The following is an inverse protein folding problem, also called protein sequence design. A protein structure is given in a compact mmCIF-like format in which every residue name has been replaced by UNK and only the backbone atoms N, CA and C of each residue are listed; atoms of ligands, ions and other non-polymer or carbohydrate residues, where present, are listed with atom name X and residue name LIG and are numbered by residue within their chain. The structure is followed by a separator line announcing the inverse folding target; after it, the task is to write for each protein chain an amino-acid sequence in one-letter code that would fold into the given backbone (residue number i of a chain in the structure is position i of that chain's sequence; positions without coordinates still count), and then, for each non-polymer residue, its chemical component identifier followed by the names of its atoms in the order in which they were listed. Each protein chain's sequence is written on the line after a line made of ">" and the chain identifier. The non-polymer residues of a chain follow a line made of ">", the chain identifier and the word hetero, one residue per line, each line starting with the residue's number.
data_IF_170771688770
#
_entry.id   IF_170771688770
#
_cell.length_a   1.000
_cell.length_b   1.000
_cell.length_c   1.000
_cell.angle_alpha   90.00
_cell.angle_beta   90.00
_cell.angle_gamma   90.00
#
_symmetry.space_group_name_H-M   'P 1'
#
loop_
_entity.id
_entity.type
_entity.pdbx_description
1 polymer ?
#
# COMPACT_ATOMS: atom_id res chain seq x y z
N UNK A 1 -16.22 -2.56 5.41
CA UNK A 1 -17.02 -3.62 6.81
C UNK A 1 -16.27 -4.88 6.89
N UNK A 2 -15.12 -5.26 7.99
CA UNK A 2 -14.75 -6.24 7.71
C UNK A 2 -15.69 -7.35 8.45
N UNK A 3 -16.06 -8.07 7.57
CA UNK A 3 -17.19 -9.60 7.86
C UNK A 3 -16.49 -10.17 8.87
N UNK A 4 -16.76 -10.14 9.48
CA UNK A 4 -16.20 -10.78 11.07
C UNK A 4 -17.16 -12.14 11.19
N UNK A 5 -15.66 -13.01 10.60
CA UNK A 5 -15.91 -14.57 11.14
C UNK A 5 -16.35 -14.92 12.53
N UNK A 6 -17.09 -15.33 12.26
CA UNK A 6 -17.56 -15.96 14.09
C UNK A 6 -17.61 -17.52 14.12
N UNK A 7 -16.01 -17.42 14.19
CA UNK A 7 -15.44 -18.55 15.28
C UNK A 7 -16.24 -18.95 16.26
N UNK A 8 -17.08 -20.10 16.82
CA UNK A 8 -18.00 -20.28 17.70
C UNK A 8 -16.15 -20.62 19.12
N UNK A 9 -16.04 -19.56 19.81
CA UNK A 9 -15.54 -19.16 21.27
C UNK A 9 -16.36 -20.32 22.12
N UNK A 10 -14.88 -21.32 22.41
CA UNK A 10 -15.10 -22.00 23.50
C UNK A 10 -14.05 -21.52 24.74
N UNK A 11 -14.96 -20.47 25.59
CA UNK A 11 -14.25 -20.09 26.72
C UNK A 11 -13.25 -21.16 27.97
N UNK A 12 -13.95 -22.37 27.86
CA UNK A 12 -12.98 -23.13 28.62
C UNK A 12 -11.48 -23.54 27.64
N UNK A 13 -11.46 -23.07 27.07
CA UNK A 13 -9.95 -23.48 26.44
C UNK A 13 -9.39 -21.75 25.49
N UNK A 14 -8.13 -22.12 25.25
CA UNK A 14 -6.96 -21.07 24.90
C UNK A 14 -6.75 -21.29 23.17
N UNK A 15 -7.20 -20.48 22.70
CA UNK A 15 -7.21 -20.50 20.96
C UNK A 15 -5.33 -20.84 21.26
N UNK A 16 -5.31 -21.06 20.28
CA UNK A 16 -3.96 -22.28 19.71
C UNK A 16 -3.63 -21.72 18.06
N UNK A 17 -4.60 -22.19 17.03
CA UNK A 17 -4.38 -22.09 16.07
C UNK A 17 -5.71 -21.10 15.57
N UNK A 18 -5.62 -20.23 14.47
CA UNK A 18 -6.47 -19.95 13.33
C UNK A 18 -6.02 -20.12 11.40
N UNK A 19 -7.13 -20.77 11.40
CA UNK A 19 -6.87 -20.84 9.63
C UNK A 19 -8.00 -19.80 9.20
N UNK A 20 -7.85 -19.16 8.17
CA UNK A 20 -8.51 -18.27 7.72
C UNK A 20 -8.35 -17.92 6.81
N UNK A 21 -9.13 -16.61 5.53
CA UNK A 21 -8.81 -16.91 4.49
C UNK A 21 -10.51 -16.17 4.12
N UNK A 22 -10.25 -15.94 2.79
CA UNK A 22 -11.40 -15.78 1.28
C UNK A 22 -11.29 -16.02 0.39
N UNK A 23 -12.11 -16.45 -0.26
CA UNK A 23 -12.34 -16.52 -1.79
C UNK A 23 -12.98 -15.53 -2.75
N UNK A 24 -12.31 -15.12 -3.60
CA UNK A 24 -13.30 -13.92 -4.52
C UNK A 24 -12.69 -13.79 -5.80
N UNK A 25 -13.95 -13.54 -6.00
CA UNK A 25 -14.14 -13.09 -8.12
C UNK A 25 -13.99 -12.37 -8.13
N UNK A 26 -13.64 -11.64 -9.15
CA UNK A 26 -14.06 -10.55 -9.69
C UNK A 26 -14.28 -10.79 -11.35
N UNK A 27 -15.28 -9.93 -11.74
CA UNK A 27 -15.61 -9.86 -13.18
C UNK A 27 -15.77 -8.84 -13.47
N UNK A 28 -15.48 -7.90 -14.71
CA UNK A 28 -16.28 -6.80 -15.07
C UNK A 28 -15.40 -6.20 -16.34
N UNK A 29 -15.17 -4.84 -16.44
CA UNK A 29 -15.08 -4.25 -18.33
C UNK A 29 -14.39 -2.87 -17.61
N UNK A 30 -13.05 -3.15 -18.48
CA UNK A 30 -12.54 -1.92 -19.05
C UNK A 30 -12.56 -1.00 -19.86
N UNK A 31 -13.18 -0.13 -19.83
CA UNK A 31 -13.72 1.00 -20.99
C UNK A 31 -12.57 1.29 -21.86
N UNK A 32 -11.52 1.42 -20.86
CA UNK A 32 -10.26 2.44 -21.57
C UNK A 32 -8.97 1.73 -21.85
N UNK A 33 -7.94 1.61 -22.08
CA UNK A 33 -6.80 1.20 -21.62
C UNK A 33 -6.13 0.86 -20.68
N UNK A 34 -6.24 -0.07 -20.04
CA UNK A 34 -5.34 -0.65 -18.67
C UNK A 34 -4.04 -1.33 -19.61
N UNK A 35 -3.15 -1.19 -18.64
CA UNK A 35 -1.86 -2.03 -18.45
C UNK A 35 -2.65 -3.98 -18.18
N UNK A 36 -1.87 -4.72 -19.45
CA UNK A 36 -2.42 -5.91 -19.03
C UNK A 36 -1.84 -6.65 -18.80
N UNK A 37 -0.75 -6.73 -17.80
CA UNK A 37 -0.12 -7.08 -16.38
C UNK A 37 -0.78 -6.46 -15.40
N UNK A 38 -1.98 -5.32 -15.62
CA UNK A 38 -2.62 -4.91 -14.30
C UNK A 38 -4.20 -4.93 -15.10
N UNK A 39 -4.86 -6.10 -16.02
CA UNK A 39 -5.61 -6.39 -16.25
C UNK A 39 -7.32 -5.91 -15.35
N UNK A 40 -6.86 -6.59 -14.02
CA UNK A 40 -7.94 -6.89 -12.97
C UNK A 40 -8.07 -5.73 -12.14
N UNK A 41 -7.46 -4.89 -12.34
CA UNK A 41 -6.75 -3.81 -11.10
C UNK A 41 -6.18 -2.06 -11.49
N UNK A 42 -6.61 -1.09 -11.22
CA UNK A 42 -6.48 0.15 -11.99
C UNK A 42 -5.25 0.77 -10.91
N UNK A 43 -4.32 0.24 -11.54
CA UNK A 43 -3.38 1.26 -10.89
C UNK A 43 -2.62 2.08 -11.83
N UNK A 44 -3.45 3.63 -11.27
CA UNK A 44 -2.92 5.08 -12.20
C UNK A 44 -1.12 4.60 -12.43
N UNK A 45 -0.64 4.75 -11.50
CA UNK A 45 0.89 4.59 -12.12
C UNK A 45 1.30 4.10 -13.15
N UNK A 46 0.93 2.51 -13.73
CA UNK A 46 0.78 1.91 -14.81
C UNK A 46 -0.13 2.18 -16.01
N UNK A 47 -0.71 3.18 -16.12
CA UNK A 47 -1.86 3.62 -16.83
C UNK A 47 -1.09 4.07 -18.01
N UNK A 48 -1.06 4.37 -19.54
CA UNK A 48 -0.38 4.70 -20.65
C UNK A 48 0.57 5.90 -20.38
N UNK A 49 1.57 5.95 -20.95
CA UNK A 49 2.79 6.58 -21.06
C UNK A 49 2.55 7.50 -22.64
N UNK A 50 1.89 6.76 -23.57
CA UNK A 50 1.62 6.99 -24.98
C UNK A 50 0.30 6.74 -25.48
N UNK A 51 0.04 7.04 -26.35
CA UNK A 51 -0.85 6.92 -27.45
C UNK A 51 -0.87 5.33 -28.12
N UNK A 52 -2.16 5.21 -27.73
CA UNK A 52 -2.55 3.41 -27.93
C UNK A 52 -1.18 2.57 -27.33
N UNK A 53 -0.49 2.61 -26.48
CA UNK A 53 0.42 2.04 -25.79
C UNK A 53 0.23 0.27 -25.32
N UNK A 54 -1.10 0.44 -25.62
CA UNK A 54 -1.70 -1.02 -25.27
C UNK A 54 -2.45 -1.34 -26.04
N UNK A 55 -3.30 -2.49 -26.01
CA UNK A 55 -4.26 -3.18 -26.79
C UNK A 55 -5.38 -2.00 -27.09
N UNK A 56 -6.60 -2.16 -28.05
CA UNK A 56 -7.61 -1.31 -28.10
C UNK A 56 -8.18 -0.94 -26.45
N UNK A 57 -8.99 0.25 -26.53
CA UNK A 57 -9.27 0.55 -25.29
C UNK A 57 -10.72 -0.88 -25.29
N UNK A 58 -11.36 -1.28 -24.12
CA UNK A 58 -12.60 -2.26 -24.35
C UNK A 58 -11.94 -3.66 -23.90
N UNK A 59 -12.02 -3.91 -22.42
CA UNK A 59 -11.74 -5.58 -21.90
C UNK A 59 -12.40 -5.85 -21.58
N UNK A 60 -12.91 -7.13 -21.26
CA UNK A 60 -13.69 -7.78 -20.63
C UNK A 60 -13.05 -8.58 -19.59
N UNK A 61 -13.03 -8.62 -18.31
CA UNK A 61 -11.66 -9.41 -17.20
C UNK A 61 -12.64 -10.35 -16.78
N UNK A 62 -11.89 -11.69 -15.72
CA UNK A 62 -11.91 -12.32 -14.97
C UNK A 62 -10.84 -12.53 -13.69
N UNK A 63 -10.72 -12.72 -12.73
CA UNK A 63 -9.69 -12.68 -11.99
C UNK A 63 -9.58 -13.59 -10.86
N UNK A 64 -9.10 -14.11 -9.95
CA UNK A 64 -9.12 -14.68 -8.35
C UNK A 64 -7.85 -14.22 -7.77
N UNK A 65 -7.09 -13.32 -7.98
CA UNK A 65 -5.79 -13.18 -7.67
C UNK A 65 -6.10 -12.02 -6.40
N UNK A 66 -7.15 -11.67 -5.75
CA UNK A 66 -7.23 -11.13 -4.55
C UNK A 66 -7.66 -12.08 -3.90
N UNK A 67 -7.98 -13.62 -3.75
CA UNK A 67 -8.39 -14.12 -2.84
C UNK A 67 -6.89 -14.74 -2.09
N UNK A 68 -7.40 -15.27 -0.78
CA UNK A 68 -5.97 -14.95 0.27
C UNK A 68 -6.46 -16.27 1.55
N UNK A 69 -5.18 -16.46 1.91
CA UNK A 69 -5.37 -17.47 2.85
C UNK A 69 -4.18 -16.99 3.87
N UNK A 70 -4.61 -17.35 4.97
CA UNK A 70 -3.45 -16.98 6.33
C UNK A 70 -3.82 -18.01 7.37
N UNK A 71 -2.42 -17.71 8.57
CA UNK A 71 -3.16 -18.75 9.60
C UNK A 71 -2.52 -18.40 10.65
N UNK A 72 -2.67 -17.84 12.05
CA UNK A 72 -2.83 -17.25 13.18
C UNK A 72 -2.02 -18.15 13.85
N UNK A 73 -1.29 -18.09 14.80
CA UNK A 73 -0.77 -18.98 16.00
C UNK A 73 -0.83 -18.33 17.39
N UNK A 74 -1.07 -18.78 18.36
CA UNK A 74 -1.17 -18.21 19.86
C UNK A 74 0.01 -19.54 20.80
N UNK A 75 1.04 -19.13 21.09
CA UNK A 75 2.03 -20.05 21.21
C UNK A 75 2.50 -19.64 22.94
N UNK A 76 2.38 -19.88 24.04
CA UNK A 76 2.80 -19.52 25.67
C UNK A 76 3.87 -19.80 25.74
N UNK A 77 4.52 -19.25 25.88
CA UNK A 77 6.19 -19.21 26.13
C UNK A 77 6.09 -18.81 27.81
N UNK A 78 7.15 -19.27 28.08
CA UNK A 78 7.91 -18.41 29.59
C UNK A 78 7.84 -17.08 29.39
N UNK A 79 7.51 -15.91 28.84
CA UNK A 79 8.09 -14.82 29.07
C UNK A 79 6.49 -14.18 28.04
N UNK A 80 5.74 -14.43 28.37
CA UNK A 80 4.71 -14.21 26.99
C UNK A 80 3.89 -15.03 26.24
N UNK A 81 2.87 -14.68 25.81
CA UNK A 81 2.32 -14.98 24.59
C UNK A 81 2.72 -15.05 23.44
N UNK A 82 2.84 -15.76 22.36
CA UNK A 82 3.96 -15.47 21.10
C UNK A 82 2.57 -15.77 20.17
N UNK A 83 2.59 -14.23 19.56
CA UNK A 83 1.24 -14.56 18.38
C UNK A 83 2.26 -14.48 16.99
N UNK A 84 1.51 -15.04 16.08
CA UNK A 84 2.26 -15.56 14.71
C UNK A 84 1.04 -15.13 13.97
N UNK A 85 1.62 -14.49 12.54
CA UNK A 85 0.84 -14.56 11.30
C UNK A 85 1.59 -14.64 10.15
N UNK A 86 1.21 -15.54 9.48
CA UNK A 86 1.56 -16.03 8.11
C UNK A 86 0.27 -16.33 7.06
N UNK A 87 0.68 -15.28 6.40
CA UNK A 87 -0.60 -14.99 5.40
C UNK A 87 -0.14 -14.28 4.08
N UNK A 88 -0.51 -15.12 2.86
CA UNK A 88 -0.39 -14.88 1.23
C UNK A 88 -1.91 -14.33 0.92
N UNK A 89 -1.79 -13.40 -0.51
CA UNK A 89 -2.50 -13.20 -1.69
C UNK A 89 -2.44 -13.90 -2.35
N UNK A 90 -3.20 -14.15 -3.62
CA UNK A 90 -2.73 -15.08 -5.21
C UNK A 90 -1.98 -13.70 -6.13
N UNK A 91 -1.92 -12.13 -5.55
CA UNK A 91 -1.62 -11.10 -6.73
C UNK A 91 -0.36 -10.93 -6.85
N UNK A 92 -0.18 -11.38 -8.16
CA UNK A 92 1.26 -11.10 -8.60
C UNK A 92 1.72 -9.98 -8.57
N UNK A 93 3.01 -9.40 -8.04
CA UNK A 93 3.47 -7.87 -8.11
C UNK A 93 5.53 -8.08 -8.84
N UNK A 94 5.59 -6.63 -8.69
CA UNK A 94 7.50 -6.93 -9.87
C UNK A 94 7.27 -7.96 -10.56
N UNK A 95 7.91 -8.96 -10.38
CA UNK A 95 8.45 -10.00 -11.38
C UNK A 95 7.31 -10.63 -11.84
N UNK A 96 6.42 -11.17 -11.12
CA UNK A 96 5.43 -11.49 -11.13
C UNK A 96 4.02 -10.89 -11.68
N UNK A 97 3.70 -9.60 -11.93
CA UNK A 97 2.62 -8.46 -12.34
C UNK A 97 2.07 -9.52 -13.56
N UNK A 98 0.84 -9.71 -13.58
CA UNK A 98 -0.08 -10.52 -14.55
C UNK A 98 -0.33 -11.91 -14.51
N UNK A 99 0.62 -12.60 -13.06
CA UNK A 99 0.15 -13.75 -12.51
C UNK A 99 -0.91 -13.97 -11.40
N UNK A 100 -1.26 -14.99 -11.50
CA UNK A 100 -1.85 -15.65 -10.23
C UNK A 100 -1.16 -16.21 -9.16
N UNK A 101 0.22 -15.70 -8.37
CA UNK A 101 0.87 -16.38 -7.76
C UNK A 101 0.70 -15.71 -6.41
N UNK A 102 1.40 -16.86 -5.04
CA UNK A 102 1.25 -16.90 -3.81
C UNK A 102 2.06 -15.48 -3.29
N UNK A 103 1.98 -14.59 -3.05
CA UNK A 103 2.63 -13.57 -2.58
C UNK A 103 2.44 -13.19 -0.96
N UNK A 104 3.71 -12.87 0.07
CA UNK A 104 3.45 -13.11 1.27
C UNK A 104 2.71 -11.87 1.67
N UNK A 105 1.75 -11.36 2.40
CA UNK A 105 1.40 -10.34 3.01
C UNK A 105 1.97 -9.75 4.24
N UNK A 106 1.46 -10.96 5.11
CA UNK A 106 1.81 -10.50 6.82
C UNK A 106 2.44 -11.86 7.13
N UNK A 107 3.91 -11.76 7.53
CA UNK A 107 5.29 -13.24 8.13
C UNK A 107 5.76 -12.42 9.01
N UNK A 108 4.92 -12.46 10.23
CA UNK A 108 5.79 -11.69 11.89
C UNK A 108 4.81 -12.65 13.12
N UNK A 109 6.34 -12.68 14.14
CA UNK A 109 5.73 -12.90 15.60
C UNK A 109 5.33 -11.44 16.26
N UNK A 110 4.93 -11.67 17.20
CA UNK A 110 4.57 -10.09 18.11
C UNK A 110 4.37 -11.12 19.84
N UNK A 111 5.80 -10.44 20.29
CA UNK A 111 5.38 -10.83 21.88
C UNK A 111 5.75 -9.47 23.01
N UNK A 112 4.84 -9.55 23.82
CA UNK A 112 5.02 -8.29 24.41
C UNK A 112 4.60 -7.12 23.95
N UNK A 113 5.32 -6.37 23.99
CA UNK A 113 5.56 -4.83 23.15
C UNK A 113 6.36 -5.08 21.91
N UNK A 114 7.13 -6.26 21.39
CA UNK A 114 7.87 -6.09 20.24
C UNK A 114 7.08 -7.03 19.16
N UNK A 115 7.22 -6.75 17.62
CA UNK A 115 7.02 -7.53 16.57
C UNK A 115 8.30 -7.38 15.73
N UNK A 116 8.52 -8.98 15.40
CA UNK A 116 9.84 -9.12 13.95
C UNK A 116 9.07 -9.41 13.18
N UNK A 117 9.41 -8.99 11.57
CA UNK A 117 8.65 -9.79 10.38
C UNK A 117 8.35 -8.75 9.35
N UNK A 118 7.53 -9.08 8.84
CA UNK A 118 7.05 -8.18 7.59
C UNK A 118 5.13 -8.16 7.95
N UNK A 119 5.55 -6.66 8.23
CA UNK A 119 3.39 -6.17 8.47
C UNK A 119 3.23 -4.83 8.05
N UNK A 120 2.12 -4.04 7.83
CA UNK A 120 2.21 -2.72 7.86
C UNK A 120 3.11 -2.06 8.46
N UNK A 121 3.57 -0.90 7.83
CA UNK A 121 4.73 0.01 8.16
C UNK A 121 3.92 1.30 9.47
N UNK A 122 4.43 1.40 10.37
CA UNK A 122 3.82 2.39 10.98
C UNK A 122 3.94 3.74 10.66
N UNK A 123 4.28 3.90 9.57
CA UNK A 123 3.81 4.91 8.52
C UNK A 123 2.87 4.92 7.79
N UNK A 124 2.13 3.71 7.99
CA UNK A 124 0.88 3.56 7.18
C UNK A 124 0.06 3.77 8.22
N UNK A 125 -1.54 3.73 7.92
CA UNK A 125 -2.82 3.91 8.53
C UNK A 125 -3.59 3.11 7.89
N UNK A 126 -4.02 1.43 8.22
CA UNK A 126 -5.03 0.37 7.63
C UNK A 126 -6.10 0.93 7.37
N UNK A 127 -6.45 1.59 8.76
CA UNK A 127 -8.30 1.92 8.84
C UNK A 127 -8.37 3.20 7.67
N UNK A 128 -7.89 3.56 7.00
CA UNK A 128 -8.31 4.60 6.18
C UNK A 128 -8.34 4.22 5.21
N UNK A 129 -8.19 2.92 4.99
CA UNK A 129 -8.24 1.94 3.17
C UNK A 129 -10.32 2.18 3.29
N UNK A 130 -10.77 2.79 2.39
CA UNK A 130 -11.80 2.82 2.50
C UNK A 130 -12.21 1.32 1.75
N UNK A 131 -13.95 1.00 2.49
CA UNK A 131 -14.75 -0.06 1.68
C UNK A 131 -14.81 -0.37 0.10
N UNK A 132 -13.84 -0.86 -0.93
CA UNK A 132 -13.96 -0.87 -2.31
C UNK A 132 -13.25 -1.82 -2.50
N UNK A 133 -13.97 -2.43 -3.77
CA UNK A 133 -13.56 -3.96 -4.09
C UNK A 133 -12.00 -3.95 -5.57
N UNK A 134 -11.71 -2.61 -5.55
CA UNK A 134 -10.22 -2.44 -6.26
C UNK A 134 -9.34 -2.92 -5.54
N UNK A 135 -8.24 -4.12 -6.02
CA UNK A 135 -7.33 -4.25 -5.24
C UNK A 135 -6.39 -3.62 -5.02
N UNK A 136 -6.23 -2.64 -5.85
CA UNK A 136 -5.09 -1.42 -5.82
C UNK A 136 -5.33 -0.39 -4.62
N UNK A 137 -6.57 0.21 -4.94
CA UNK A 137 -6.92 1.27 -4.54
C UNK A 137 -6.66 2.78 -4.58
N UNK A 138 -6.95 3.47 -3.73
CA UNK A 138 -6.83 5.32 -4.25
C UNK A 138 -5.10 5.13 -3.89
N UNK A 139 -4.58 6.98 -4.78
CA UNK A 139 -3.46 6.80 -5.03
C UNK A 139 -2.48 7.53 -3.96
N UNK A 140 -3.62 8.42 -3.09
CA UNK A 140 -2.93 9.17 -2.22
C UNK A 140 -2.55 9.02 -0.80
N UNK A 141 -2.85 7.80 -0.76
CA UNK A 141 -2.40 6.99 0.72
C UNK A 141 -1.60 6.12 0.93
N UNK A 142 -0.74 6.37 2.38
CA UNK A 142 0.59 5.41 2.25
C UNK A 142 -0.10 4.03 2.35
N UNK A 143 0.26 3.13 1.79
CA UNK A 143 -0.12 1.54 1.58
C UNK A 143 1.23 0.34 1.83
N UNK A 144 2.19 0.27 2.48
CA UNK A 144 3.09 -0.39 2.51
C UNK A 144 3.39 -1.21 3.64
N UNK A 145 3.31 -2.39 3.24
CA UNK A 145 3.74 -3.75 3.98
C UNK A 145 5.64 -3.74 4.00
N UNK A 146 6.02 -3.34 5.39
CA UNK A 146 7.77 -3.82 5.40
C UNK A 146 8.51 -5.12 6.37
N UNK A 147 9.47 -5.64 5.85
CA UNK A 147 9.97 -6.33 7.13
C UNK A 147 10.77 -5.18 8.05
N UNK A 148 10.42 -5.25 9.28
CA UNK A 148 10.59 -4.59 11.17
C UNK A 148 10.84 -5.51 11.73
N UNK A 149 11.58 -4.25 12.74
CA UNK A 149 11.31 -4.60 13.89
C UNK A 149 10.37 -3.40 15.13
N UNK A 150 9.69 -3.74 15.53
CA UNK A 150 8.75 -2.85 16.03
C UNK A 150 8.47 -2.95 17.35
N UNK A 151 8.54 -1.67 18.10
CA UNK A 151 8.11 -1.57 19.60
C UNK A 151 6.95 -0.72 19.76
N UNK A 152 6.29 -1.48 20.48
CA UNK A 152 4.62 -0.85 21.40
C UNK A 152 4.73 -0.28 22.56
N UNK A 153 5.07 1.15 22.06
CA UNK A 153 5.20 1.49 23.75
C UNK A 153 3.98 2.23 24.32
N UNK A 154 2.62 2.36 23.32
CA UNK A 154 1.49 2.17 24.07
C UNK A 154 1.09 1.59 23.26
N UNK A 155 -0.20 0.12 23.22
CA UNK A 155 -0.92 -0.54 22.87
C UNK A 155 -2.22 -0.76 23.48
N UNK A 156 -3.22 -0.85 22.53
CA UNK A 156 -5.22 -0.22 23.43
C UNK A 156 -5.71 0.57 22.41
N UNK A 157 -6.28 1.49 23.57
CA UNK A 157 -7.06 2.86 22.99
C UNK A 157 -6.47 3.52 21.95
N UNK A 158 -5.16 3.75 23.04
CA UNK A 158 -4.48 4.51 22.27
C UNK A 158 -2.87 3.85 21.81
N UNK A 159 -2.40 4.19 20.53
CA UNK A 159 -1.04 3.66 20.15
C UNK A 159 0.25 4.36 19.65
N UNK A 160 1.02 3.68 20.06
CA UNK A 160 3.11 4.23 19.73
C UNK A 160 3.58 3.88 19.55
N UNK A 161 3.77 3.49 18.42
CA UNK A 161 4.91 2.62 17.45
C UNK A 161 6.03 3.18 17.24
N UNK A 162 7.14 2.42 17.32
CA UNK A 162 7.96 2.72 16.48
C UNK A 162 8.70 1.49 15.85
N UNK A 163 9.03 1.78 14.24
CA UNK A 163 10.16 0.98 13.81
C UNK A 163 11.30 1.00 13.10
N UNK A 164 12.44 0.36 13.38
CA UNK A 164 13.08 0.08 11.77
C UNK A 164 13.22 -1.13 11.26
N UNK A 165 13.17 -0.25 9.80
CA UNK A 165 12.17 -1.33 9.07
C UNK A 165 13.21 -1.12 7.83
N UNK A 166 13.08 -2.30 6.85
CA UNK A 166 14.46 -2.91 5.85
C UNK A 166 14.07 -1.75 4.93
N UNK A 167 15.72 -0.77 4.88
CA UNK A 167 15.82 0.36 3.82
C UNK A 167 15.61 -0.29 2.46
N UNK A 168 15.23 0.86 1.36
CA UNK A 168 15.22 0.51 -0.18
C UNK A 168 13.55 -0.15 -0.53
N UNK A 169 13.00 -0.04 0.63
CA UNK A 169 11.37 -0.41 0.86
C UNK A 169 10.91 -1.10 -0.72
N UNK A 170 10.59 -0.70 -2.19
CA UNK A 170 10.03 -1.23 -2.97
C UNK A 170 10.93 -1.66 -4.28
N UNK A 171 10.77 -3.08 -4.72
CA UNK A 171 11.53 -2.99 -6.07
C UNK A 171 10.67 -2.04 -7.48
N UNK A 172 9.67 -1.37 -7.19
CA UNK A 172 9.52 -0.65 -8.01
C UNK A 172 10.55 0.45 -8.32
N UNK A 173 12.18 0.07 -8.63
CA UNK A 173 12.98 1.19 -8.76
C UNK A 173 12.34 1.75 -10.50
N UNK A 174 12.18 2.82 -10.34
CA UNK A 174 11.94 3.74 -11.13
C UNK A 174 13.04 3.17 -12.49
N UNK A 175 12.85 2.71 -13.60
CA UNK A 175 13.40 2.61 -14.68
C UNK A 175 14.20 3.39 -15.44
N UNK A 176 15.41 3.94 -14.86
CA UNK A 176 16.26 4.63 -15.68
C UNK A 176 16.58 4.06 -16.99
N UNK A 177 15.96 3.50 -17.57
CA UNK A 177 16.05 3.10 -18.73
C UNK A 177 16.16 4.49 -19.52
N UNK A 178 17.59 3.65 -20.21
CA UNK A 178 17.64 5.18 -21.38
C UNK A 178 18.66 5.66 -21.31
N UNK A 179 19.24 5.96 -19.62
CA UNK A 179 20.22 6.42 -19.15
C UNK A 179 21.79 5.92 -18.59
N UNK A 180 22.13 5.98 -19.66
CA UNK A 180 23.58 4.85 -19.53
C UNK A 180 24.60 5.34 -18.63
N UNK A 181 24.69 6.63 -18.46
CA UNK A 181 25.43 7.50 -17.60
C UNK A 181 25.02 7.06 -16.23
N UNK A 182 23.83 6.16 -15.63
CA UNK A 182 23.29 5.84 -14.04
C UNK A 182 23.83 4.48 -14.39
N UNK A 183 24.33 3.50 -15.38
CA UNK A 183 24.16 2.50 -15.55
C UNK A 183 25.31 1.29 -14.10
N UNK A 184 26.10 2.50 -14.00
CA UNK A 184 27.05 2.28 -12.79
C UNK A 184 26.90 2.71 -11.53
N UNK A 185 25.53 3.40 -11.60
CA UNK A 185 24.90 3.55 -9.97
C UNK A 185 23.99 2.72 -9.04
N UNK A 186 24.62 2.20 -7.82
CA UNK A 186 23.86 1.20 -7.08
C UNK A 186 23.60 1.99 -5.98
N UNK A 187 22.11 1.79 -5.57
CA UNK A 187 21.76 1.81 -4.37
C UNK A 187 22.06 1.13 -3.09
N UNK A 188 22.77 1.85 -2.18
CA UNK A 188 23.57 1.25 -0.92
C UNK A 188 22.42 1.30 0.59
N UNK A 189 22.47 0.58 1.30
CA UNK A 189 21.43 1.09 2.54
C UNK A 189 22.52 1.02 3.69
N UNK A 190 23.37 1.69 4.57
CA UNK A 190 23.82 2.05 5.36
C UNK A 190 23.22 1.82 6.62
N UNK A 191 21.91 2.17 6.77
CA UNK A 191 21.02 2.73 7.47
C UNK A 191 19.70 1.86 7.50
N UNK A 192 18.74 1.54 8.68
CA UNK A 192 17.19 1.30 8.25
C UNK A 192 16.48 2.50 7.99
N UNK A 193 15.43 2.14 7.44
CA UNK A 193 14.32 3.14 7.77
C UNK A 193 13.69 3.85 9.21
N UNK A 194 13.39 4.98 9.92
CA UNK A 194 12.88 4.70 11.13
C UNK A 194 11.21 5.42 10.47
N UNK A 195 10.26 4.72 11.14
CA UNK A 195 8.81 5.22 11.07
C UNK A 195 8.33 5.08 12.63
N UNK A 196 7.46 5.76 12.77
CA UNK A 196 6.51 6.37 13.99
C UNK A 196 4.76 6.52 14.01
N UNK A 197 4.22 6.03 14.45
CA UNK A 197 2.96 6.81 14.72
C UNK A 197 2.45 7.42 16.03
N UNK A 198 1.58 7.81 15.88
CA UNK A 198 0.86 7.79 17.64
C UNK A 198 -1.20 8.01 16.62
N UNK A 199 -1.38 7.17 17.16
CA UNK A 199 -3.24 6.96 17.24
C UNK A 199 -3.62 7.30 18.29
N UNK A 200 -4.57 7.89 18.31
CA UNK A 200 -5.49 8.43 19.55
C UNK A 200 -7.09 7.67 18.92
N UNK A 201 -7.49 6.94 20.25
CA UNK A 201 -8.94 6.95 19.37
C UNK A 201 -9.78 6.90 20.41
N UNK A 202 -11.06 6.75 20.15
CA UNK A 202 -12.19 6.69 20.73
C UNK A 202 -13.41 6.46 19.93
N UNK A 203 -14.80 6.53 20.77
CA UNK A 203 -15.83 6.35 20.02
C UNK A 203 -16.52 6.90 18.73
N UNK A 204 -15.79 8.35 18.52
CA UNK A 204 -15.91 8.96 17.21
C UNK A 204 -14.64 8.39 16.27
N UNK A 205 -14.24 7.11 16.23
CA UNK A 205 -13.29 6.80 15.63
C UNK A 205 -11.60 7.01 16.05
N UNK A 206 -10.75 7.65 15.32
CA UNK A 206 -9.67 7.81 15.53
C UNK A 206 -9.00 8.92 14.56
N UNK A 207 -7.74 9.43 15.36
CA UNK A 207 -6.85 10.57 14.34
C UNK A 207 -5.47 9.83 14.62
N UNK A 208 -4.46 9.32 13.97
CA UNK A 208 -3.10 9.06 13.60
C UNK A 208 -2.19 10.25 12.90
N UNK A 209 -1.66 10.15 13.27
CA UNK A 209 -0.13 11.26 12.72
C UNK A 209 1.07 10.57 12.82
N UNK A 210 1.89 9.93 11.66
CA UNK A 210 2.95 9.33 11.79
C UNK A 210 3.98 9.65 10.90
N UNK A 211 5.48 9.51 11.19
CA UNK A 211 6.65 10.10 10.27
C UNK A 211 7.45 8.85 10.27
N UNK A 212 7.85 9.34 9.05
CA UNK A 212 9.02 8.38 8.68
C UNK A 212 10.60 9.36 8.66
N UNK A 213 11.84 8.98 8.86
CA UNK A 213 12.81 8.88 8.32
C UNK A 213 13.76 7.81 7.69
N UNK A 214 14.45 8.02 6.48
CA UNK A 214 14.75 7.49 5.91
C UNK A 214 16.75 7.93 5.34
N UNK A 215 17.89 7.83 5.09
CA UNK A 215 18.69 7.89 4.65
C UNK A 215 18.78 7.10 3.53
N UNK A 216 19.09 7.51 2.26
CA UNK A 216 18.90 7.01 1.10
C UNK A 216 20.37 7.80 0.69
N UNK A 217 20.95 6.26 0.23
CA UNK A 217 22.33 6.62 -0.68
C UNK A 217 22.44 5.83 -2.19
N UNK A 218 23.55 6.40 -2.65
CA UNK A 218 23.92 5.14 -3.35
C UNK A 218 25.56 5.37 -4.18
N UNK A 219 25.79 4.52 -4.74
CA UNK A 219 27.52 4.81 -5.18
C UNK A 219 27.41 4.48 -6.35
N UNK A 220 28.61 5.28 -7.60
CA UNK A 220 29.15 4.83 -8.33
C UNK A 220 30.02 3.60 -8.68
N UNK A 221 29.41 2.32 -9.12
CA UNK A 221 30.58 1.48 -9.15
C UNK A 221 31.98 1.44 -10.57
N UNK A 222 31.13 2.65 -11.08
CA UNK A 222 32.55 2.81 -12.19
C UNK A 222 33.61 3.99 -12.07
N UNK A 223 32.82 4.84 -10.57
CA UNK A 223 33.88 5.95 -9.66
C UNK A 223 35.66 6.04 -10.24
N UNK A 224 35.51 7.24 -10.55
CA UNK A 224 37.27 7.44 -10.62
C UNK A 224 37.68 9.04 -10.64
N UNK A 225 39.22 9.33 -10.42
CA UNK A 225 39.32 10.58 -9.90
C UNK A 225 38.66 11.20 -10.97
N UNK A 226 38.09 11.46 -12.08
CA UNK A 226 37.39 12.32 -13.08
C UNK A 226 35.83 12.45 -12.97
N UNK A 227 35.36 11.59 -12.51
CA UNK A 227 33.97 10.68 -12.23
C UNK A 227 33.39 10.05 -10.82
N UNK A 228 32.66 10.61 -10.05
CA UNK A 228 32.19 10.50 -8.98
C UNK A 228 30.55 10.72 -8.45
N UNK A 229 29.41 10.30 -9.22
CA UNK A 229 28.18 10.57 -9.22
C UNK A 229 27.67 10.02 -7.51
N UNK A 230 28.46 9.21 -6.75
CA UNK A 230 27.88 8.76 -5.62
C UNK A 230 27.52 9.66 -4.86
N UNK A 231 26.45 9.68 -4.02
CA UNK A 231 25.71 10.65 -3.16
C UNK A 231 24.60 9.58 -1.98
N UNK A 232 24.12 10.83 -1.28
CA UNK A 232 23.22 10.68 -0.18
C UNK A 232 21.91 11.57 -0.19
N UNK A 233 20.75 11.30 -0.21
CA UNK A 233 19.56 12.16 0.39
C UNK A 233 19.00 11.84 1.88
N UNK A 234 18.70 12.61 2.43
CA UNK A 234 17.62 12.52 3.41
C UNK A 234 16.27 12.50 3.03
N UNK A 235 15.53 11.26 3.09
CA UNK A 235 13.78 11.25 3.21
C UNK A 235 13.21 11.60 4.50
N UNK A 236 12.62 12.15 3.99
CA UNK A 236 11.56 12.40 5.49
C UNK A 236 9.65 12.82 5.06
N UNK A 237 9.11 11.72 5.75
CA UNK A 237 7.51 12.53 5.20
C UNK A 237 6.93 12.24 6.75
N UNK A 238 5.62 13.07 6.72
CA UNK A 238 4.70 12.93 7.68
C UNK A 238 2.91 12.83 7.13
N UNK A 239 2.64 11.61 7.55
CA UNK A 239 1.37 11.46 7.42
C UNK A 239 0.06 11.88 8.68
N UNK A 240 -1.40 12.47 8.24
CA UNK A 240 -1.67 12.53 8.93
C UNK A 240 -3.56 11.76 8.15
N UNK A 241 -3.72 10.99 9.37
CA UNK A 241 -4.91 10.05 9.06
C UNK A 241 -6.08 10.26 10.33
N UNK A 242 -7.24 9.96 9.53
CA UNK A 242 -8.55 10.18 10.04
C UNK A 242 -9.23 9.40 10.00
N UNK A 243 -10.08 8.56 10.72
CA UNK A 243 -11.58 7.95 10.63
C UNK A 243 -12.72 8.28 11.52
N UNK A 244 -13.90 9.09 10.94
CA UNK A 244 -14.42 9.75 11.63
C UNK A 244 -15.82 9.12 11.75
N UNK A 245 -16.25 8.64 12.37
CA UNK A 245 -17.84 7.79 12.60
C UNK A 245 -18.82 9.45 12.69
N UNK A 246 -19.67 9.82 12.36
CA UNK A 246 -19.96 11.12 12.07
C UNK A 246 -21.62 10.94 12.88
N UNK A 247 -22.07 9.54 12.28
CA UNK A 247 -22.70 8.86 13.55
C UNK A 247 -22.70 7.51 13.24
N UNK A 248 -23.99 6.66 13.82
CA UNK A 248 -23.55 5.23 13.38
C UNK A 248 -24.38 4.45 11.71
N UNK A 249 -24.68 5.79 10.91
CA UNK A 249 -24.94 5.06 9.72
C UNK A 249 -23.43 5.91 8.63
N UNK A 250 -22.80 6.84 9.27
CA UNK A 250 -21.82 8.06 8.31
C UNK A 250 -20.51 7.76 8.44
N UNK A 251 -19.42 7.37 8.17
CA UNK A 251 -18.07 7.38 8.38
C UNK A 251 -17.22 8.23 7.33
N UNK A 252 -16.43 9.03 7.86
CA UNK A 252 -15.49 9.56 6.69
C UNK A 252 -14.19 8.96 6.98
N UNK A 253 -13.39 8.48 6.30
CA UNK A 253 -11.75 7.90 6.00
C UNK A 253 -10.89 9.25 5.09
N UNK A 254 -10.21 9.90 5.68
CA UNK A 254 -9.22 10.33 5.05
C UNK A 254 -7.53 10.34 5.55
N UNK A 255 -7.07 10.96 4.73
CA UNK A 255 -5.31 11.07 5.04
C UNK A 255 -5.26 11.95 3.82
N UNK A 256 -3.97 12.96 4.39
CA UNK A 256 -2.85 13.37 3.95
C UNK A 256 -1.77 13.17 3.93
N UNK A 257 -0.13 12.80 3.60
CA UNK A 257 0.83 12.70 3.44
C UNK A 257 1.67 13.83 2.56
N UNK A 258 2.46 14.29 3.25
CA UNK A 258 3.49 15.20 2.77
C UNK A 258 4.90 14.77 3.12
N UNK A 259 6.10 14.66 2.15
CA UNK A 259 7.10 14.66 2.39
C UNK A 259 7.93 14.41 1.19
N UNK A 260 9.83 14.00 1.43
CA UNK A 260 10.42 13.78 0.27
C UNK A 260 11.17 12.59 0.40
N UNK A 261 11.34 12.47 -0.75
CA UNK A 261 11.63 10.81 -0.74
C UNK A 261 10.63 9.52 0.13
N UNK A 262 9.76 9.49 -0.23
CA UNK A 262 9.11 9.01 0.70
C UNK A 262 7.89 7.93 -0.12
N UNK A 263 8.31 8.41 -1.41
CA UNK A 263 7.08 8.09 -2.86
C UNK A 263 6.92 6.37 -2.96
N UNK A 264 7.88 5.57 -2.54
CA UNK A 264 8.08 4.04 -2.25
C UNK A 264 7.08 3.62 -1.65
N UNK A 265 6.43 4.09 -0.31
CA UNK A 265 5.55 3.94 0.30
C UNK A 265 4.26 4.59 0.34
N UNK A 266 3.85 5.24 -0.56
CA UNK A 266 2.95 5.18 -1.30
C UNK A 266 1.93 4.09 -1.85
N UNK A 267 1.03 3.80 -2.50
CA UNK A 267 -0.15 2.97 -2.59
C UNK A 267 0.14 2.85 -3.93
N UNK A 268 0.47 3.93 -4.62
CA UNK A 268 0.67 4.08 -6.39
C UNK A 268 2.47 4.44 -6.38
N UNK A 269 3.19 3.79 -6.09
CA UNK A 269 4.64 3.59 -5.65
C UNK A 269 5.40 4.48 -7.21
N UNK A 270 5.72 5.73 -6.87
CA UNK A 270 6.68 6.06 -7.84
C UNK A 270 8.20 6.26 -7.46
N UNK A 271 8.42 6.83 -7.99
CA UNK A 271 10.51 7.36 -7.56
C UNK A 271 10.88 8.34 -6.43
N UNK A 272 11.56 7.48 -5.42
CA UNK A 272 12.01 8.43 -4.38
C UNK A 272 12.85 9.47 -4.43
N UNK A 273 13.77 9.27 -5.89
CA UNK A 273 15.23 10.19 -5.77
C UNK A 273 15.13 10.64 -7.44
N UNK A 274 15.15 11.73 -7.19
CA UNK A 274 14.78 12.11 -8.69
C UNK A 274 16.31 12.87 -9.03
N UNK A 275 16.78 13.64 -10.59
CA UNK A 275 18.23 14.11 -10.98
C UNK A 275 18.16 14.71 -11.48
N UNK A 276 19.35 15.85 -10.53
CA UNK A 276 19.73 16.86 -10.94
C UNK A 276 21.47 17.62 -11.62
N UNK A 277 21.11 17.99 -12.47
CA UNK A 277 22.21 18.13 -13.25
C UNK A 277 23.01 20.00 -12.24
N UNK A 278 24.76 19.36 -12.12
CA UNK A 278 25.38 20.03 -12.12
C UNK A 278 26.44 20.48 -12.69
N UNK A 279 26.71 21.08 -14.05
CA UNK A 279 27.04 21.07 -14.75
C UNK A 279 28.72 22.38 -14.45
N UNK A 280 28.73 22.84 -13.38
CA UNK A 280 29.87 23.45 -13.08
C UNK A 280 30.52 22.58 -12.54
N UNK A 281 30.13 20.80 -11.91
CA UNK A 281 30.28 20.21 -11.47
C UNK A 281 31.33 19.03 -12.18
N UNK A 282 32.85 19.24 -12.50
CA UNK A 282 33.18 18.39 -13.74
C UNK A 282 33.57 16.76 -12.84
N UNK A 283 33.69 16.49 -11.56
CA UNK A 283 33.68 14.92 -10.88
C UNK A 283 32.26 14.47 -10.78
N UNK A 284 31.09 15.74 -10.60
CA UNK A 284 29.79 15.07 -9.92
C UNK A 284 28.73 15.80 -10.91
N UNK A 285 28.61 15.70 -12.10
CA UNK A 285 27.65 16.47 -12.83
C UNK A 285 26.42 16.02 -13.02
N UNK A 286 26.02 15.34 -11.85
CA UNK A 286 24.68 14.79 -11.73
C UNK A 286 24.62 14.59 -10.20
N UNK A 287 23.73 14.72 -9.13
CA UNK A 287 23.62 15.04 -8.15
C UNK A 287 21.75 14.13 -8.03
N UNK A 288 21.60 13.39 -7.11
CA UNK A 288 20.09 13.01 -6.51
C UNK A 288 19.66 14.26 -5.50
N UNK A 289 18.70 14.07 -6.08
CA UNK A 289 17.14 14.76 -4.96
C UNK A 289 16.43 14.23 -4.80
N UNK A 290 16.09 13.76 -3.36
CA UNK A 290 14.93 13.39 -3.11
C UNK A 290 13.35 14.11 -3.16
N UNK A 291 12.63 13.29 -4.03
CA UNK A 291 11.44 14.28 -4.68
C UNK A 291 10.41 14.89 -3.62
N UNK A 292 9.44 15.47 -3.63
CA UNK A 292 8.78 15.53 -2.94
C UNK A 292 7.13 15.04 -3.43
N UNK A 293 6.81 14.73 -2.64
CA UNK A 293 5.13 13.97 -2.55
C UNK A 293 3.96 14.54 -1.32
N UNK A 294 2.96 14.81 -2.21
CA UNK A 294 1.73 14.55 -1.80
C UNK A 294 0.22 14.04 -2.21
N UNK A 295 0.25 13.35 -1.08
CA UNK A 295 -1.21 12.15 -1.13
C UNK A 295 -2.00 12.60 -0.09
N UNK A 296 -3.40 12.76 -1.05
CA UNK A 296 -4.41 12.73 -0.46
C UNK A 296 -5.54 12.08 -0.86
N UNK A 297 -6.54 11.28 0.33
CA UNK A 297 -7.32 10.53 0.26
C UNK A 297 -8.80 11.30 0.83
N UNK A 298 -9.98 11.08 0.56
CA UNK A 298 -11.15 11.82 1.11
C UNK A 298 -12.30 10.89 0.84
N UNK A 299 -12.82 9.30 1.73
CA UNK A 299 -14.05 8.96 1.35
C UNK A 299 -14.96 8.82 2.88
N UNK A 300 -16.35 9.02 1.95
CA UNK A 300 -17.42 8.78 2.30
C UNK A 300 -18.02 7.34 2.72
N UNK A 301 -18.45 6.94 3.34
CA UNK A 301 -19.47 5.35 3.63
C UNK A 301 -20.60 6.05 3.86
N UNK A 302 -21.52 5.64 3.48
CA UNK A 302 -22.92 5.46 4.25
C UNK A 302 -23.57 4.05 4.15
N UNK A 303 -24.26 3.55 5.20
CA UNK A 303 -24.61 2.39 5.85
C UNK A 303 -26.36 2.59 6.10
N UNK A 304 -27.02 2.10 4.50
CA UNK A 304 -28.27 2.59 4.23
C UNK A 304 -28.94 1.20 5.23
N UNK A 305 -28.06 -0.04 5.97
CA UNK A 305 -28.62 -0.85 6.29
C UNK A 305 -27.46 -1.84 6.86
N UNK A 306 -27.93 -2.85 7.49
CA UNK A 306 -26.51 -3.86 8.19
C UNK A 306 -25.93 -4.23 7.17
N UNK A 307 -26.78 -4.72 6.19
CA UNK A 307 -26.66 -5.52 4.59
C UNK A 307 -25.98 -4.63 3.87
N UNK A 308 -26.12 -3.02 3.32
CA UNK A 308 -26.22 -2.49 2.52
C UNK A 308 -25.68 -1.50 2.74
N UNK A 309 -24.44 -0.90 1.78
CA UNK A 309 -23.48 0.40 2.09
C UNK A 309 -22.95 1.08 0.88
N UNK A 310 -22.68 2.21 0.82
CA UNK A 310 -22.45 3.25 -0.50
C UNK A 310 -21.05 3.43 -0.10
N UNK A 311 -20.06 3.78 -0.73
CA UNK A 311 -18.85 4.22 -0.78
C UNK A 311 -18.26 5.44 -1.80
N UNK A 312 -18.28 6.70 -1.06
CA UNK A 312 -17.74 7.42 -2.57
C UNK A 312 -16.70 7.83 -2.11
N UNK A 313 -15.67 8.26 -2.94
CA UNK A 313 -14.88 8.83 -2.75
C UNK A 313 -13.65 9.48 -3.71
N UNK A 314 -12.74 10.28 -3.34
CA UNK A 314 -11.30 11.00 -4.48
C UNK A 314 -10.19 10.59 -3.54
N UNK A 315 -9.09 10.30 -4.27
CA UNK A 315 -7.76 10.41 -4.24
C UNK A 315 -7.15 11.54 -5.54
N UNK A 316 -5.55 11.79 -4.89
CA UNK A 316 -4.71 12.28 -6.01
C UNK A 316 -3.35 12.03 -5.25
N UNK A 317 -2.27 11.64 -5.74
CA UNK A 317 -0.84 11.97 -5.53
C UNK A 317 -0.12 12.98 -6.66
N UNK A 318 0.63 13.58 -6.19
CA UNK A 318 1.57 14.88 -6.94
C UNK A 318 2.74 14.67 -6.41
N UNK A 319 3.56 14.94 -7.49
CA UNK A 319 5.11 14.54 -7.23
C UNK A 319 6.00 15.50 -7.71
N UNK A 320 6.74 16.35 -7.03
CA UNK A 320 7.36 17.05 -7.68
C UNK A 320 8.54 16.89 -7.91
N UNK A 321 8.51 16.66 -9.36
CA UNK A 321 9.53 15.92 -10.37
C UNK A 321 10.64 17.15 -10.58
N UNK A 322 11.86 16.72 -10.73
CA UNK A 322 13.14 17.08 -11.62
C UNK A 322 13.62 17.41 -12.60
N UNK A 323 13.72 19.03 -13.40
CA UNK A 323 13.81 19.14 -15.02
C UNK A 323 14.47 18.26 -15.64
N UNK A 324 15.22 17.08 -14.84
CA UNK A 324 15.85 15.88 -15.79
C UNK A 324 15.29 14.40 -15.68
N UNK A 325 13.71 15.02 -15.25
CA UNK A 325 12.73 13.63 -15.00
C UNK A 325 12.24 12.75 -16.75
N UNK A 326 12.11 11.76 -16.81
CA UNK A 326 11.80 11.46 -17.99
C UNK A 326 10.63 12.27 -18.44
N UNK A 327 10.26 12.71 -20.09
CA UNK A 327 9.15 13.23 -20.87
C UNK A 327 7.54 12.16 -19.62
N UNK A 328 7.82 10.81 -19.89
CA UNK A 328 6.85 10.16 -19.96
C UNK A 328 6.80 9.80 -18.05
N UNK A 329 7.57 10.66 -17.12
CA UNK A 329 7.63 9.92 -15.56
C UNK A 329 5.93 10.44 -14.96
N UNK A 330 6.15 9.77 -13.43
CA UNK A 330 4.76 9.99 -12.98
C UNK A 330 4.63 11.55 -12.61
N UNK A 331 3.83 12.07 -12.66
CA UNK A 331 3.66 13.76 -12.37
C UNK A 331 2.27 14.33 -11.00
N UNK A 332 1.47 13.19 -11.59
CA UNK A 332 0.06 13.21 -11.14
C UNK A 332 -0.93 12.44 -11.35
N UNK A 333 -1.52 11.58 -10.43
CA UNK A 333 -2.52 10.59 -10.51
C UNK A 333 -4.12 10.84 -9.91
N UNK A 334 -4.82 11.15 -10.25
CA UNK A 334 -6.52 11.34 -9.63
C UNK A 334 -7.19 10.01 -9.43
N UNK A 335 -7.62 9.58 -8.64
CA UNK A 335 -8.50 8.33 -8.53
C UNK A 335 -9.82 8.94 -7.79
N UNK A 336 -11.17 8.30 -8.43
CA UNK A 336 -12.33 8.23 -7.68
C UNK A 336 -12.81 7.22 -7.99
N UNK A 337 -13.80 6.82 -7.10
CA UNK A 337 -14.91 5.02 -7.15
C UNK A 337 -15.98 5.67 -6.09
N UNK A 338 -16.59 4.69 -6.62
CA UNK A 338 -18.41 4.55 -6.39
C UNK A 338 -18.69 3.34 -6.24
N UNK A 339 -18.99 2.83 -4.94
CA UNK A 339 -18.59 1.28 -4.53
C UNK A 339 -20.11 0.91 -3.81
N UNK A 340 -21.00 0.25 -4.33
CA UNK A 340 -22.04 -0.56 -3.48
C UNK A 340 -22.04 -1.84 -3.38
N UNK A 341 -21.79 -2.11 -1.72
CA UNK A 341 -21.54 -3.60 -1.16
C UNK A 341 -22.89 -3.73 -0.84
N UNK A 342 -23.38 -4.92 -0.69
CA UNK A 342 -24.50 -5.83 -0.07
C UNK A 342 -23.79 -6.95 0.42
N UNK A 343 -24.16 -7.48 1.88
CA UNK A 343 -24.24 -8.84 2.18
C UNK A 343 -25.40 -9.60 2.30
N UNK A 344 -25.28 -10.60 1.32
CA UNK A 344 -26.85 -11.03 1.22
C UNK A 344 -26.98 -12.32 2.42
N UNK A 345 -26.07 -12.95 2.50
CA UNK A 345 -25.54 -13.64 3.84
C UNK A 345 -24.91 -13.71 4.46
N UNK A 346 -24.67 -14.62 5.46
CA UNK A 346 -23.45 -14.45 6.52
C UNK A 346 -22.25 -14.46 5.59
N UNK A 347 -21.25 -14.29 6.12
CA UNK A 347 -19.52 -14.32 5.46
C UNK A 347 -19.79 -14.16 3.89
N UNK A 348 -20.51 -13.32 3.19
CA UNK A 348 -20.60 -13.13 1.87
C UNK A 348 -20.79 -11.80 1.73
N UNK A 349 -20.06 -11.14 0.33
CA UNK A 349 -20.09 -9.84 -0.05
C UNK A 349 -19.97 -9.95 -1.58
N UNK A 350 -21.03 -9.21 -2.08
CA UNK A 350 -21.70 -9.16 -3.45
C UNK A 350 -21.25 -7.04 -3.24
N UNK A 351 -20.36 -7.39 -4.81
CA UNK A 351 -20.13 -5.41 -4.99
C UNK A 351 -19.80 -5.46 -6.46
N UNK A 352 -20.53 -3.94 -6.49
CA UNK A 352 -20.50 -3.59 -7.95
C UNK A 352 -19.56 -2.13 -7.53
N UNK A 353 -18.68 -1.71 -8.66
CA UNK A 353 -17.97 -0.12 -8.31
C UNK A 353 -17.79 -0.22 -9.71
N UNK A 354 -17.68 1.00 -9.95
CA UNK A 354 -16.89 2.21 -10.58
C UNK A 354 -15.68 2.79 -10.34
N UNK A 355 -14.86 2.98 -11.06
CA UNK A 355 -13.76 3.21 -10.78
C UNK A 355 -13.38 4.49 -11.84
N UNK A 356 -12.34 5.37 -11.83
CA UNK A 356 -12.14 6.18 -12.52
C UNK A 356 -10.56 6.56 -12.06
N UNK A 357 -9.97 6.91 -13.21
CA UNK A 357 -8.21 6.66 -12.51
C UNK A 357 -7.55 7.69 -14.42
N UNK A 358 -6.67 8.73 -13.55
CA UNK A 358 -6.03 9.79 -14.59
C UNK A 358 -4.89 10.12 -13.86
N UNK A 359 -3.80 9.51 -15.32
CA UNK A 359 -2.30 9.72 -14.90
C UNK A 359 -1.68 10.86 -15.94
N UNK A 360 -1.37 12.09 -15.16
CA UNK A 360 -0.52 13.10 -15.77
C UNK A 360 1.17 12.80 -16.19
N UNK A 361 1.47 12.53 -16.98
CA UNK A 361 2.93 12.71 -16.86
C UNK A 361 3.73 13.85 -17.15
N UNK A 362 4.96 14.18 -16.37
CA UNK A 362 5.69 15.01 -16.24
C UNK A 362 5.44 16.16 -17.48
N UNK A 363 5.97 15.57 -19.02
CA UNK A 363 5.80 16.30 -20.05
C UNK A 363 4.50 16.17 -20.72
N UNK A 364 3.50 16.36 -20.38
CA UNK A 364 2.39 16.81 -21.47
C UNK A 364 1.40 15.88 -22.11
N UNK A 365 1.93 14.21 -21.64
CA UNK A 365 0.78 13.25 -22.45
C UNK A 365 -0.04 12.89 -20.40
N UNK A 366 -1.38 13.07 -21.10
CA UNK A 366 -2.39 12.18 -20.00
C UNK A 366 -2.93 10.98 -20.37
N UNK A 367 -3.47 9.86 -19.95
CA UNK A 367 -4.28 8.72 -19.86
C UNK A 367 -5.35 8.77 -18.89
N UNK A 368 -6.44 8.12 -19.50
CA UNK A 368 -7.35 7.50 -17.79
C UNK A 368 -8.12 6.32 -18.25
N UNK A 369 -8.12 5.85 -17.18
CA UNK A 369 -9.37 4.93 -17.72
C UNK A 369 -10.69 5.00 -16.68
N UNK A 370 -11.85 3.88 -16.66
CA UNK A 370 -12.93 3.83 -16.76
C UNK A 370 -12.35 2.55 -16.39
N UNK A 371 -13.26 1.86 -14.86
CA UNK A 371 -13.46 0.51 -15.36
C UNK A 371 -14.41 0.23 -14.14
N UNK A 372 -15.30 -1.03 -14.44
CA UNK A 372 -16.96 -1.09 -14.01
C UNK A 372 -16.44 -2.62 -13.03
N UNK A 373 -16.70 -3.10 -12.26
CA UNK A 373 -16.00 -4.32 -11.55
C UNK A 373 -17.09 -4.91 -10.74
N UNK A 374 -17.18 -5.80 -10.92
CA UNK A 374 -17.83 -6.81 -9.79
C UNK A 374 -17.54 -7.80 -8.92
N UNK A 375 -18.09 -8.34 -8.03
CA UNK A 375 -16.93 -8.82 -7.44
C UNK A 375 -17.92 -9.84 -6.40
N UNK A 376 -17.58 -11.09 -6.14
CA UNK A 376 -17.81 -12.16 -4.99
C UNK A 376 -17.18 -12.31 -4.28
N UNK A 377 -17.06 -11.96 -2.66
CA UNK A 377 -16.66 -12.81 -1.67
C UNK A 377 -16.79 -13.45 -0.59
N UNK A 378 -16.10 -14.70 -0.70
CA UNK A 378 -16.59 -15.54 0.88
C UNK A 378 -15.57 -15.94 1.53
N UNK A 379 -16.20 -15.22 2.97
CA UNK A 379 -15.05 -15.04 3.86
C UNK A 379 -14.94 -16.39 4.62
N UNK A 380 -13.94 -17.21 5.44
CA UNK A 380 -13.72 -18.47 6.41
C UNK A 380 -12.61 -18.22 6.60
N UNK A 381 -13.09 -19.06 8.69
CA UNK A 381 -12.31 -18.62 9.90
C UNK A 381 -12.45 -20.29 10.66
N UNK A 382 -11.44 -20.65 10.77
CA UNK A 382 -11.73 -21.91 11.47
C UNK A 382 -10.86 -21.43 13.08
N UNK A 383 -11.24 -21.74 14.13
CA UNK A 383 -10.19 -21.27 15.06
C UNK A 383 -10.14 -23.25 15.78
N UNK A 384 -8.65 -23.29 16.37
CA UNK A 384 -8.29 -24.56 16.78
C UNK A 384 -8.15 -24.23 18.52
N UNK A 385 -8.16 -25.15 19.54
CA UNK A 385 -8.58 -24.51 20.60
C UNK A 385 -7.45 -25.95 21.65
N UNK A 386 -6.52 -25.42 22.33
CA UNK A 386 -5.91 -26.13 23.44
C UNK A 386 -6.14 -26.14 24.86
N UNK A 387 -6.33 -27.15 25.57
CA UNK A 387 -6.30 -26.89 27.03
C UNK A 387 -5.50 -26.18 27.77
N UNK A 388 -6.22 -25.33 28.55
CA UNK A 388 -5.50 -24.76 29.54
C UNK A 388 -4.75 -24.95 30.60
N UNK A 389 -3.72 -25.34 30.31
CA UNK A 389 -2.93 -25.50 31.06
C UNK A 389 -2.95 -25.09 33.06
N UNK A 390 -3.11 -25.52 33.38
CA UNK A 390 -3.36 -25.69 34.75
C UNK A 390 -2.46 -24.84 35.84
#
# INVERSE_FOLDING_TARGET
>A
MTVVTFAQDDTSKVRSLEVYGFLMTDAGYNVDQINPNWFDALRVTKLPTSPNQFAPSGNVFFSIRQSRLGVRGWIPTPIGELKTVFEFDMFGVGVDEGQTTMRPRHLYGEIGKWLVGQTNTPFMDGDVFPNTVEYWGPTGIVFFRNIQIRYAAMQGENELFLALERPGASADQGTFSGRTELDSVKGRFPLPDFSAHFKKSGKWGHVQLAGMLRYIKWEDAAKSATRDISGSVVGWGLHLSSVLNFNKMDAFRGSVVYGEGVENYMNDAPVDVGVLHDPANVVTPIKGKALPVLGVSAYVEHYWTDMFSTTLGYSFTHISNTDFASPTAYKMGQYATITFVLTPFKNTMVATEVQYGKRDSFEGFSSHATKIQFSFKYNFSQVFYRKKSS
#
